data_IF_825420089888
#
_entry.id   IF_825420089888
#
_cell.length_a   1.000
_cell.length_b   1.000
_cell.length_c   1.000
_cell.angle_alpha   90.00
_cell.angle_beta   90.00
_cell.angle_gamma   90.00
#
_symmetry.space_group_name_H-M   'P 1'
#
loop_
_entity.id
_entity.type
_entity.pdbx_description
1 polymer ?
#
# COMPACT_ATOMS: atom_id res chain seq x y z
N UNK A 1 24.43 12.73 32.04
CA UNK A 1 22.89 13.20 32.92
C UNK A 1 22.62 15.03 32.02
N UNK A 2 22.07 14.95 31.48
CA UNK A 2 20.38 15.08 31.71
C UNK A 2 19.90 15.12 30.37
N UNK A 3 19.10 14.13 29.84
CA UNK A 3 18.25 13.66 29.02
C UNK A 3 17.05 14.69 29.26
N UNK A 4 17.05 15.74 28.63
CA UNK A 4 15.58 16.69 28.26
C UNK A 4 14.97 15.99 27.12
N UNK A 5 13.81 15.63 27.23
CA UNK A 5 12.47 15.54 26.22
C UNK A 5 12.33 16.12 25.70
N UNK A 6 12.41 15.52 24.07
CA UNK A 6 11.95 15.53 22.81
C UNK A 6 10.38 15.17 22.75
N UNK A 7 10.02 16.49 23.34
CA UNK A 7 8.24 15.89 23.05
C UNK A 7 7.47 15.15 21.54
N UNK A 8 7.57 14.32 21.90
CA UNK A 8 6.71 13.21 20.55
C UNK A 8 5.41 13.63 20.60
N UNK A 9 5.28 14.53 19.58
CA UNK A 9 4.00 14.97 18.98
C UNK A 9 3.59 13.95 18.17
N UNK A 10 2.83 12.80 18.87
CA UNK A 10 2.08 11.90 17.36
C UNK A 10 0.81 12.50 17.28
N UNK A 11 0.96 12.98 15.68
CA UNK A 11 -0.21 13.20 15.13
C UNK A 11 -0.92 12.18 14.53
N UNK A 12 -1.53 11.20 15.52
CA UNK A 12 -2.57 10.25 14.24
C UNK A 12 -3.16 11.03 13.72
N UNK A 13 -3.09 11.26 12.43
CA UNK A 13 -4.43 11.71 11.46
C UNK A 13 -4.59 10.55 11.47
N UNK A 14 -6.29 10.86 11.20
CA UNK A 14 -6.93 9.36 11.74
C UNK A 14 -6.82 8.60 9.96
N UNK A 15 -6.79 7.14 10.25
CA UNK A 15 -7.64 5.98 9.39
C UNK A 15 -8.23 6.55 8.98
N UNK A 16 -8.49 7.27 7.90
CA UNK A 16 -9.85 7.34 7.29
C UNK A 16 -10.32 6.72 5.88
N UNK A 17 -11.12 5.49 6.84
CA UNK A 17 -11.56 3.98 6.19
C UNK A 17 -12.68 4.51 5.37
N UNK A 18 -12.68 4.89 4.31
CA UNK A 18 -14.20 5.17 3.79
C UNK A 18 -14.21 3.76 2.93
N UNK A 19 -15.99 3.60 3.80
CA UNK A 19 -16.50 2.39 3.52
C UNK A 19 -16.54 1.68 1.81
N UNK A 20 -15.92 0.42 1.74
CA UNK A 20 -16.20 0.00 -0.04
C UNK A 20 -14.82 0.40 -0.75
N UNK A 21 -13.86 0.95 0.33
CA UNK A 21 -12.72 1.11 -0.59
C UNK A 21 -11.47 0.23 0.57
N UNK A 22 -10.97 -0.65 0.33
CA UNK A 22 -9.79 -0.89 0.86
C UNK A 22 -8.75 -0.59 0.83
N UNK A 23 -8.44 0.29 1.69
CA UNK A 23 -6.80 1.21 1.77
C UNK A 23 -6.36 1.25 3.14
N UNK A 24 -5.40 0.37 3.24
CA UNK A 24 -4.67 0.24 4.27
C UNK A 24 -3.49 0.99 4.22
N UNK A 25 -3.35 2.12 4.50
CA UNK A 25 -2.43 3.26 4.75
C UNK A 25 -2.18 3.54 6.31
N UNK A 26 -0.90 2.80 6.26
CA UNK A 26 -0.61 3.46 7.93
C UNK A 26 0.74 4.08 7.81
N UNK A 27 0.79 5.37 8.12
CA UNK A 27 1.51 6.56 7.83
C UNK A 27 1.78 6.61 9.51
N UNK A 28 3.21 6.40 9.60
CA UNK A 28 3.56 6.79 11.14
C UNK A 28 4.70 7.75 11.52
N UNK A 29 4.74 8.99 12.05
CA UNK A 29 5.11 10.45 11.69
C UNK A 29 6.23 10.39 13.11
N UNK A 30 7.39 11.70 12.66
CA UNK A 30 8.24 11.49 13.87
C UNK A 30 8.99 12.34 12.72
N UNK A 31 9.61 13.89 12.68
CA UNK A 31 10.12 14.78 12.75
C UNK A 31 10.96 14.42 11.64
N UNK A 32 11.25 13.74 10.65
CA UNK A 32 11.90 13.72 9.07
C UNK A 32 11.17 12.61 8.69
N UNK A 33 10.64 12.04 8.50
CA UNK A 33 9.61 10.99 7.95
C UNK A 33 9.59 10.82 6.43
N UNK A 34 10.80 9.96 6.23
CA UNK A 34 10.59 9.24 4.89
C UNK A 34 9.25 8.57 5.13
N UNK A 35 8.23 8.56 3.60
CA UNK A 35 6.96 8.21 3.86
C UNK A 35 7.48 6.54 2.90
N UNK A 36 6.83 5.54 3.86
CA UNK A 36 7.14 4.36 3.48
C UNK A 36 6.00 3.78 3.22
N UNK A 37 5.82 2.78 1.96
CA UNK A 37 4.97 2.11 1.43
C UNK A 37 4.98 0.66 2.05
N UNK A 38 4.79 -0.11 2.51
CA UNK A 38 4.29 -1.27 2.73
C UNK A 38 3.34 -2.30 2.37
N UNK A 39 3.72 -3.26 1.57
CA UNK A 39 2.08 -4.17 0.43
C UNK A 39 2.29 -5.53 1.10
N UNK A 40 1.52 -6.16 1.23
CA UNK A 40 0.97 -7.28 1.45
C UNK A 40 1.20 -8.03 0.03
N UNK A 41 1.65 -8.62 -0.69
CA UNK A 41 1.85 -8.68 -2.23
C UNK A 41 0.79 -9.91 -2.65
N UNK A 42 1.11 -11.30 -1.40
CA UNK A 42 0.03 -12.35 -1.58
C UNK A 42 -1.40 -12.07 -1.56
N UNK A 43 -1.38 -11.30 -0.26
CA UNK A 43 -2.65 -10.62 -0.42
C UNK A 43 -3.49 -10.04 -1.62
N UNK A 44 -2.98 -9.15 -2.41
CA UNK A 44 -2.90 -8.22 -3.30
C UNK A 44 -3.17 -9.12 -4.51
N UNK A 45 -2.50 -10.17 -4.60
CA UNK A 45 -2.09 -10.85 -6.03
C UNK A 45 -3.63 -12.14 -5.97
N UNK A 46 -3.67 -12.69 -4.70
CA UNK A 46 -4.99 -13.57 -4.38
C UNK A 46 -6.08 -12.66 -4.71
N UNK A 47 -6.23 -11.51 -4.13
CA UNK A 47 -7.60 -10.66 -4.60
C UNK A 47 -7.60 -10.12 -6.06
N UNK A 48 -6.38 -10.00 -6.50
CA UNK A 48 -6.47 -9.55 -7.87
C UNK A 48 -7.15 -10.51 -9.40
N UNK A 49 -6.48 -11.94 -8.65
CA UNK A 49 -6.97 -13.21 -9.79
C UNK A 49 -8.06 -13.44 -9.04
N UNK A 50 -9.12 -13.45 -8.24
CA UNK A 50 -10.71 -13.81 -7.76
C UNK A 50 -11.37 -11.98 -8.78
N UNK A 51 -11.04 -11.18 -8.55
CA UNK A 51 -11.72 -9.79 -9.16
C UNK A 51 -12.05 -9.67 -10.20
N UNK A 52 -10.68 -10.03 -10.72
CA UNK A 52 -10.60 -9.50 -12.65
C UNK A 52 -11.31 -11.17 -13.30
N UNK A 53 -11.97 -11.47 -14.04
CA UNK A 53 -12.62 -12.53 -14.54
C UNK A 53 -11.82 -12.52 -16.36
N UNK A 54 -11.82 -13.85 -17.04
CA UNK A 54 -11.54 -13.58 -18.35
C UNK A 54 -10.36 -13.01 -18.59
N UNK A 55 -9.51 -12.57 -17.98
CA UNK A 55 -8.03 -11.85 -18.78
C UNK A 55 -6.95 -13.19 -18.84
N UNK A 56 -6.39 -13.58 -19.77
CA UNK A 56 -5.41 -14.80 -20.15
C UNK A 56 -4.52 -13.92 -20.96
N UNK A 57 -3.53 -14.55 -21.33
CA UNK A 57 -2.62 -14.10 -22.24
C UNK A 57 -2.98 -15.02 -23.66
N UNK A 58 -2.35 -14.81 -25.12
CA UNK A 58 -2.81 -15.68 -26.11
C UNK A 58 -2.50 -17.13 -26.12
N UNK A 59 -2.11 -17.52 -25.15
CA UNK A 59 -1.92 -19.04 -25.02
C UNK A 59 -2.77 -19.63 -24.01
N UNK A 60 -3.59 -18.56 -23.41
CA UNK A 60 -4.89 -18.60 -22.65
C UNK A 60 -4.74 -18.90 -21.53
N UNK A 61 -3.46 -18.51 -20.89
CA UNK A 61 -2.91 -18.65 -19.68
C UNK A 61 -3.30 -17.59 -18.66
N UNK A 62 -3.62 -17.58 -17.59
CA UNK A 62 -4.67 -16.22 -16.88
C UNK A 62 -3.55 -15.40 -16.21
N UNK A 63 -3.43 -14.09 -16.22
CA UNK A 63 -2.60 -13.37 -16.37
C UNK A 63 -3.78 -12.11 -15.32
N UNK A 64 -4.65 -12.32 -15.18
CA UNK A 64 -5.94 -11.60 -14.31
C UNK A 64 -4.49 -10.72 -13.09
N UNK A 65 -4.47 -11.61 -12.09
CA UNK A 65 -3.64 -11.28 -11.03
C UNK A 65 -2.65 -10.73 -11.08
N UNK A 66 -1.77 -10.73 -11.96
CA UNK A 66 -0.37 -9.75 -12.14
C UNK A 66 -0.70 -8.52 -12.92
N UNK A 67 -2.10 -7.82 -13.62
CA UNK A 67 -2.11 -7.27 -14.14
C UNK A 67 -3.12 -6.20 -12.76
N UNK A 68 -4.00 -7.10 -12.30
CA UNK A 68 -4.66 -6.44 -10.73
C UNK A 68 -3.50 -5.99 -9.87
N UNK A 69 -2.46 -6.53 -9.48
CA UNK A 69 -1.37 -6.23 -8.82
C UNK A 69 -1.04 -5.18 -9.14
N UNK A 70 -0.11 -5.25 -9.95
CA UNK A 70 0.64 -3.98 -10.93
C UNK A 70 -0.15 -2.75 -10.83
N UNK A 71 -1.37 -2.79 -11.40
CA UNK A 71 -2.44 -1.74 -12.03
C UNK A 71 -2.62 -1.21 -10.07
N UNK A 72 -2.81 -1.79 -9.27
CA UNK A 72 -2.87 -1.69 -7.65
C UNK A 72 -1.66 -0.37 -7.01
N UNK A 73 -0.57 -1.33 -7.33
CA UNK A 73 0.98 -0.99 -6.87
C UNK A 73 0.83 0.41 -7.53
N UNK A 74 0.61 0.48 -8.72
CA UNK A 74 0.89 1.83 -9.77
C UNK A 74 0.03 3.04 -9.23
N UNK A 75 -1.10 2.52 -8.82
CA UNK A 75 -1.79 3.74 -8.27
C UNK A 75 -1.21 4.11 -6.87
N UNK A 76 -1.24 3.51 -6.14
CA UNK A 76 -0.37 3.67 -4.93
C UNK A 76 0.57 4.64 -4.89
N UNK A 77 1.67 3.99 -6.07
CA UNK A 77 2.60 4.88 -6.04
C UNK A 77 2.55 6.04 -6.42
N UNK A 78 1.24 6.10 -7.40
CA UNK A 78 1.01 7.95 -7.83
C UNK A 78 0.27 8.57 -6.80
N UNK A 79 -0.62 7.81 -6.09
CA UNK A 79 -1.53 8.74 -4.83
C UNK A 79 -0.88 9.64 -3.71
N UNK A 80 0.11 8.20 -3.54
CA UNK A 80 0.82 8.05 -2.38
C UNK A 80 2.12 9.10 -2.02
N UNK A 81 2.91 8.79 -3.59
CA UNK A 81 3.53 9.17 -3.48
C UNK A 81 5.29 9.19 -2.29
N UNK A 82 5.13 7.88 -2.13
CA UNK A 82 6.07 7.15 -1.08
C UNK A 82 7.74 7.65 -1.75
N UNK A 83 8.60 7.52 -0.62
CA UNK A 83 9.85 7.92 -0.71
C UNK A 83 10.89 6.50 -0.56
N UNK A 84 10.34 5.47 -0.04
CA UNK A 84 10.54 4.29 0.36
C UNK A 84 9.50 3.17 -0.03
N UNK A 85 9.23 2.22 -1.00
CA UNK A 85 8.54 0.61 -0.94
C UNK A 85 8.93 -0.82 -0.64
N UNK A 86 8.49 -1.46 0.10
CA UNK A 86 8.96 -2.76 0.05
C UNK A 86 7.12 -3.74 0.00
N UNK A 87 7.97 -4.44 -0.84
CA UNK A 87 6.40 -5.51 -0.94
C UNK A 87 7.14 -7.27 -0.02
N UNK A 88 5.92 -7.30 0.58
CA UNK A 88 6.24 -8.59 1.72
C UNK A 88 5.35 -10.04 1.30
#
# INVERSE_FOLDING_TARGET
MTASESSVSVRLSALQIQPGRLRYVACFGYDNRVRLLLIDGHYYVYRSFFAIQNLSNSRGEPTNAIFGFTKTVRRMLKDLRPELGAVV
#
